data_IF_319513603262
#
_entry.id   IF_319513603262
#
_cell.length_a   1.000
_cell.length_b   1.000
_cell.length_c   1.000
_cell.angle_alpha   90.00
_cell.angle_beta   90.00
_cell.angle_gamma   90.00
#
_symmetry.space_group_name_H-M   'P 1'
#
loop_
_entity.id
_entity.type
_entity.pdbx_description
1 polymer ?
#
# COMPACT_ATOMS: atom_id res chain seq x y z
N UNK A 1 -34.77 15.30 12.43
CA UNK A 1 -34.19 14.20 11.72
C UNK A 1 -32.94 13.86 12.33
N UNK A 2 -32.54 12.71 13.18
CA UNK A 2 -31.46 12.99 13.74
C UNK A 2 -30.68 11.79 12.88
N UNK A 3 -29.83 12.52 11.81
CA UNK A 3 -28.71 11.69 11.53
C UNK A 3 -28.13 10.96 12.04
N UNK A 4 -28.25 9.91 12.33
CA UNK A 4 -27.17 9.29 13.15
C UNK A 4 -25.96 8.91 12.21
N UNK A 5 -24.86 10.32 12.51
CA UNK A 5 -23.69 9.93 11.46
C UNK A 5 -22.49 8.77 12.29
N UNK A 6 -22.75 7.84 10.84
CA UNK A 6 -22.00 6.47 10.89
C UNK A 6 -20.61 6.80 11.14
N UNK A 7 -20.47 6.66 11.98
CA UNK A 7 -18.83 6.79 13.06
C UNK A 7 -18.64 5.46 13.01
N UNK A 8 -17.20 4.90 12.25
CA UNK A 8 -16.17 3.88 12.09
C UNK A 8 -14.79 4.03 13.01
N UNK A 9 -15.01 2.80 13.75
CA UNK A 9 -13.65 2.41 14.57
C UNK A 9 -12.59 1.97 14.01
N UNK A 10 -11.39 2.74 13.66
CA UNK A 10 -10.34 2.29 12.81
C UNK A 10 -9.27 1.38 13.32
N UNK A 11 -8.24 0.25 12.98
CA UNK A 11 -7.79 0.10 13.96
C UNK A 11 -6.24 0.95 13.86
N UNK A 12 -6.68 2.36 13.61
CA UNK A 12 -5.43 3.47 13.38
C UNK A 12 -5.53 4.05 14.91
N UNK A 13 -4.76 4.84 15.05
CA UNK A 13 -4.19 5.38 16.29
C UNK A 13 -4.86 7.46 15.80
N UNK A 14 -5.23 7.86 16.34
CA UNK A 14 -6.18 9.39 15.90
C UNK A 14 -4.88 10.29 17.04
N UNK A 15 -4.06 10.72 16.13
CA UNK A 15 -4.12 12.39 17.20
C UNK A 15 -4.83 13.60 16.99
N UNK A 16 -4.84 14.14 18.37
CA UNK A 16 -6.38 14.91 18.29
C UNK A 16 -5.63 16.36 17.91
N UNK A 17 -6.97 16.69 16.46
CA UNK A 17 -6.67 18.20 16.18
C UNK A 17 -6.75 18.99 17.15
N UNK A 18 -5.93 20.06 17.34
CA UNK A 18 -5.96 20.97 18.01
C UNK A 18 -5.30 22.38 17.80
N UNK A 19 -5.77 23.12 17.32
CA UNK A 19 -5.04 24.90 16.87
C UNK A 19 -4.18 25.58 18.09
N UNK A 20 -4.46 24.44 19.54
CA UNK A 20 -3.46 25.52 20.26
C UNK A 20 -2.66 24.53 21.14
N UNK A 21 -3.01 23.56 20.72
CA UNK A 21 -1.94 22.56 20.94
C UNK A 21 -1.85 21.30 20.32
N UNK A 22 -0.06 21.13 20.60
CA UNK A 22 0.76 19.89 19.67
C UNK A 22 -0.19 18.63 19.57
N UNK A 23 -0.75 17.93 18.62
CA UNK A 23 -0.72 16.64 18.21
C UNK A 23 -0.68 15.91 19.01
N UNK A 24 0.81 15.50 19.19
CA UNK A 24 1.56 14.47 19.81
C UNK A 24 1.79 14.54 21.43
N UNK A 25 2.03 15.45 21.98
CA UNK A 25 1.99 15.29 23.60
C UNK A 25 1.58 16.04 24.17
N UNK A 26 0.14 16.86 23.09
CA UNK A 26 -0.80 17.51 23.86
C UNK A 26 -0.62 18.70 24.89
N UNK A 27 0.31 19.12 24.97
CA UNK A 27 0.81 20.67 25.48
C UNK A 27 0.63 21.75 24.64
N UNK A 28 0.32 22.76 24.71
CA UNK A 28 0.00 24.34 24.31
C UNK A 28 0.84 25.06 23.94
N UNK A 29 1.04 25.62 22.59
CA UNK A 29 2.17 25.88 22.38
C UNK A 29 2.24 27.43 22.81
N UNK A 30 3.54 27.56 23.19
CA UNK A 30 3.50 28.88 23.95
C UNK A 30 4.40 29.77 22.87
N UNK A 31 4.39 31.42 22.10
CA UNK A 31 4.82 31.95 21.24
C UNK A 31 6.79 31.50 21.67
N UNK A 32 7.10 31.52 23.06
CA UNK A 32 8.48 31.68 23.23
C UNK A 32 9.08 30.37 23.05
N UNK A 33 8.41 29.13 23.30
CA UNK A 33 9.09 28.50 23.51
C UNK A 33 8.91 27.06 22.47
N UNK A 34 7.86 26.80 21.80
CA UNK A 34 7.12 25.99 20.99
C UNK A 34 6.82 26.49 19.68
N UNK A 35 7.15 26.25 18.71
CA UNK A 35 6.79 27.31 16.90
C UNK A 35 5.95 26.35 16.45
N UNK A 36 4.91 26.60 16.18
CA UNK A 36 3.92 25.53 15.79
C UNK A 36 4.22 25.41 14.04
N UNK A 37 4.02 24.05 13.75
CA UNK A 37 4.19 23.91 12.20
C UNK A 37 2.74 23.22 11.92
N UNK A 38 2.18 23.32 11.03
CA UNK A 38 0.97 22.81 10.09
C UNK A 38 1.18 21.16 9.54
N UNK A 39 0.64 19.93 9.87
CA UNK A 39 1.16 18.63 9.45
C UNK A 39 0.44 18.72 8.08
N UNK A 40 1.67 19.20 6.94
CA UNK A 40 1.25 18.81 5.62
C UNK A 40 0.41 17.47 5.31
N UNK A 41 0.19 17.24 3.96
CA UNK A 41 -0.54 16.28 3.41
C UNK A 41 0.70 14.90 3.48
N UNK A 42 2.02 15.50 2.65
CA UNK A 42 2.74 14.16 3.09
C UNK A 42 3.14 13.34 4.13
N UNK A 43 3.05 14.48 5.39
CA UNK A 43 3.40 13.68 6.72
C UNK A 43 2.24 13.29 6.86
N UNK A 44 1.06 13.71 6.54
CA UNK A 44 -0.42 13.03 7.40
C UNK A 44 -0.40 11.46 6.69
N UNK A 45 -0.09 11.55 5.47
CA UNK A 45 -0.59 10.13 4.41
C UNK A 45 0.82 9.41 4.71
N UNK A 46 1.84 9.36 4.84
CA UNK A 46 2.75 8.72 5.52
C UNK A 46 2.43 8.05 6.87
N UNK A 47 2.46 9.48 7.81
CA UNK A 47 2.14 8.47 9.04
C UNK A 47 1.16 7.66 9.25
N UNK A 48 0.03 7.76 8.06
CA UNK A 48 -1.13 6.70 7.94
C UNK A 48 -0.42 5.53 7.33
N UNK A 49 -0.38 5.32 6.21
CA UNK A 49 0.54 4.35 5.45
C UNK A 49 1.59 3.77 6.40
N UNK A 50 2.53 4.25 6.94
CA UNK A 50 3.72 3.52 7.17
C UNK A 50 3.68 3.08 8.61
N UNK A 51 2.29 3.70 9.43
CA UNK A 51 2.58 3.51 10.80
C UNK A 51 1.33 3.84 11.67
N UNK A 52 -0.16 3.22 10.47
CA UNK A 52 -1.54 3.71 11.07
C UNK A 52 -1.60 4.46 11.82
N UNK A 53 -1.64 5.69 12.03
CA UNK A 53 -1.33 7.02 12.70
C UNK A 53 -2.07 7.94 11.44
N UNK A 54 -3.43 8.09 11.97
CA UNK A 54 -4.34 8.94 11.43
C UNK A 54 -3.81 10.44 12.07
N UNK A 55 -3.52 11.45 11.21
CA UNK A 55 -3.68 13.37 11.60
C UNK A 55 -4.84 14.44 10.59
N UNK A 56 -5.66 14.44 11.16
CA UNK A 56 -6.35 15.35 10.56
C UNK A 56 -5.61 16.32 10.37
N UNK A 57 -6.84 16.75 8.64
CA UNK A 57 -6.24 18.36 8.25
C UNK A 57 -5.95 19.85 9.28
N UNK A 58 -5.42 20.35 9.27
CA UNK A 58 -5.23 21.19 9.91
C UNK A 58 -4.27 20.94 11.42
N UNK A 59 -3.87 19.76 11.85
CA UNK A 59 -3.43 19.33 12.83
C UNK A 59 -2.45 20.42 13.01
N UNK A 60 -1.71 20.85 13.66
CA UNK A 60 -0.68 21.75 14.82
C UNK A 60 0.84 20.31 15.25
N UNK A 61 1.86 20.66 14.91
CA UNK A 61 3.26 19.89 15.82
C UNK A 61 3.71 20.77 16.12
N UNK A 62 4.84 20.40 16.92
CA UNK A 62 6.04 21.47 17.65
C UNK A 62 7.00 20.67 16.28
N UNK A 63 7.71 21.79 16.11
CA UNK A 63 9.48 21.69 15.41
C UNK A 63 10.11 20.58 16.09
N UNK A 64 9.98 20.21 16.93
CA UNK A 64 10.66 19.37 17.66
C UNK A 64 10.00 17.82 17.69
N UNK A 65 8.85 17.51 16.93
CA UNK A 65 8.53 16.11 16.57
C UNK A 65 8.95 16.43 15.17
N UNK A 66 9.17 17.22 14.27
CA UNK A 66 9.74 17.21 12.55
C UNK A 66 11.00 16.74 12.48
N UNK A 67 11.65 15.91 11.67
CA UNK A 67 12.99 16.39 11.13
C UNK A 67 12.46 15.89 9.50
N UNK A 68 13.29 16.78 9.13
CA UNK A 68 13.13 16.20 7.34
C UNK A 68 12.43 16.67 7.17
N UNK A 69 10.98 16.78 7.43
CA UNK A 69 9.61 16.76 7.19
C UNK A 69 9.11 15.36 7.31
N UNK A 70 9.68 14.53 8.55
CA UNK A 70 9.01 13.54 8.94
C UNK A 70 8.68 13.48 10.44
N UNK A 71 7.84 12.56 11.13
CA UNK A 71 7.61 12.49 12.31
C UNK A 71 9.16 11.60 12.96
N UNK A 72 9.44 11.99 13.99
CA UNK A 72 10.71 11.15 14.60
C UNK A 72 9.66 9.94 14.71
N UNK A 73 10.96 9.09 14.85
CA UNK A 73 10.97 7.66 15.25
C UNK A 73 10.34 7.29 16.45
N UNK A 74 11.02 7.79 17.59
CA UNK A 74 10.74 7.77 19.10
C UNK A 74 9.48 8.28 19.31
N UNK A 75 8.97 9.00 18.82
CA UNK A 75 7.14 9.70 19.00
C UNK A 75 6.19 8.55 18.56
N UNK A 76 6.44 7.95 17.54
CA UNK A 76 5.47 6.39 16.71
C UNK A 76 5.31 5.83 18.08
N UNK A 77 6.02 5.28 18.26
CA UNK A 77 6.09 4.46 19.53
C UNK A 77 5.59 4.96 20.73
N UNK A 78 5.74 6.26 21.39
CA UNK A 78 4.97 6.61 22.09
C UNK A 78 3.17 7.63 22.04
N UNK A 79 3.09 7.35 20.83
CA UNK A 79 1.68 7.66 20.43
C UNK A 79 0.82 6.36 20.19
N UNK A 80 1.81 5.07 20.12
CA UNK A 80 1.06 3.79 19.93
C UNK A 80 0.52 3.03 20.95
N UNK A 81 1.55 3.16 22.23
CA UNK A 81 1.31 3.02 23.55
C UNK A 81 0.20 4.23 24.34
N UNK A 82 -0.72 4.75 23.92
CA UNK A 82 -1.42 5.74 24.21
C UNK A 82 -3.08 5.72 23.68
N UNK A 83 -3.23 4.94 25.00
CA UNK A 83 -4.58 4.01 24.87
C UNK A 83 -5.64 5.03 24.54
N UNK A 84 -5.91 6.46 24.86
CA UNK A 84 -6.88 7.71 24.64
C UNK A 84 -6.67 7.78 22.53
N UNK A 85 -5.54 6.94 22.36
CA UNK A 85 -5.37 7.61 20.41
C UNK A 85 -6.05 6.35 19.76
N UNK A 86 -7.65 6.00 20.24
CA UNK A 86 -8.28 5.20 19.25
C UNK A 86 -8.74 6.25 18.18
N UNK A 87 -8.78 5.30 16.77
CA UNK A 87 -8.83 6.39 15.66
C UNK A 87 -10.68 5.45 15.50
N UNK A 88 -11.50 6.78 15.77
CA UNK A 88 -12.83 6.85 15.39
C UNK A 88 -13.06 8.20 14.21
N UNK A 89 -13.80 7.36 13.06
CA UNK A 89 -13.77 8.31 11.71
C UNK A 89 -14.90 8.92 11.01
N UNK A 90 -15.49 9.63 10.98
CA UNK A 90 -16.25 9.88 10.21
C UNK A 90 -16.50 9.92 8.64
N UNK A 91 -18.06 9.46 7.78
CA UNK A 91 -17.92 8.96 6.12
C UNK A 91 -17.21 10.05 5.67
N UNK A 92 -17.02 11.72 6.15
CA UNK A 92 -16.70 12.82 5.23
C UNK A 92 -15.40 12.96 5.51
N UNK A 93 -14.86 12.22 6.60
CA UNK A 93 -13.07 12.56 6.73
C UNK A 93 -12.89 11.19 6.07
N UNK A 94 -13.13 10.07 5.89
CA UNK A 94 -12.67 8.82 5.24
C UNK A 94 -12.59 9.38 3.26
N UNK A 95 -13.57 10.25 3.17
CA UNK A 95 -13.79 10.87 1.97
C UNK A 95 -12.74 11.06 1.29
N UNK A 96 -12.49 12.51 2.47
CA UNK A 96 -11.00 13.56 2.43
C UNK A 96 -9.69 12.70 2.92
N UNK A 97 -9.74 11.66 3.43
CA UNK A 97 -8.64 11.04 3.48
C UNK A 97 -8.21 10.11 2.17
N UNK A 98 -9.38 9.16 1.65
CA UNK A 98 -8.96 8.97 0.19
C UNK A 98 -8.37 9.73 -1.03
N UNK A 99 -8.75 10.83 -1.04
CA UNK A 99 -8.43 12.06 -1.87
C UNK A 99 -7.09 12.59 -1.67
N UNK A 100 -7.28 12.93 -0.27
CA UNK A 100 -5.66 13.24 -0.11
C UNK A 100 -4.25 12.13 -0.36
N UNK A 101 -4.58 10.51 -0.21
CA UNK A 101 -3.91 10.27 -0.42
C UNK A 101 -4.02 9.93 -1.85
N UNK A 102 -4.99 9.65 -2.73
CA UNK A 102 -4.70 9.88 -4.48
C UNK A 102 -4.11 11.29 -5.12
N UNK A 103 -4.45 12.14 -3.94
CA UNK A 103 -4.04 13.44 -4.58
C UNK A 103 -2.09 13.10 -4.09
N UNK A 104 -1.76 12.89 -2.87
CA UNK A 104 -0.60 12.53 -2.89
C UNK A 104 0.56 11.65 -4.00
N UNK A 105 -0.64 10.23 -3.78
CA UNK A 105 -0.16 9.01 -5.36
C UNK A 105 0.09 10.16 -6.63
N UNK A 106 -0.88 10.67 -7.12
CA UNK A 106 -0.83 11.61 -8.16
C UNK A 106 0.30 12.56 -8.14
N UNK A 107 0.86 13.16 -6.83
CA UNK A 107 2.33 13.75 -6.95
C UNK A 107 3.45 13.31 -7.08
N UNK A 108 3.51 12.35 -5.91
CA UNK A 108 4.53 11.35 -6.38
C UNK A 108 4.58 10.48 -7.88
N UNK A 109 3.53 10.18 -8.51
CA UNK A 109 3.37 9.78 -9.83
C UNK A 109 3.84 10.80 -11.00
N UNK A 110 3.08 12.11 -10.69
CA UNK A 110 4.06 13.28 -11.63
C UNK A 110 5.54 13.25 -11.27
N UNK A 111 5.83 13.55 -10.38
CA UNK A 111 7.18 13.32 -9.68
C UNK A 111 8.39 12.17 -10.39
N UNK A 112 7.59 10.78 -9.82
CA UNK A 112 8.16 9.46 -10.86
C UNK A 112 7.71 9.67 -12.25
N UNK A 113 7.09 10.00 -12.96
CA UNK A 113 6.95 9.76 -13.99
C UNK A 113 8.22 11.40 -14.64
N UNK A 114 8.52 12.27 -14.01
CA UNK A 114 9.46 13.10 -14.34
C UNK A 114 10.97 12.12 -14.33
N UNK A 115 10.67 10.99 -13.28
CA UNK A 115 12.16 10.55 -13.11
C UNK A 115 12.52 8.87 -13.42
N UNK A 116 11.38 8.22 -13.59
CA UNK A 116 10.91 7.17 -14.14
C UNK A 116 9.71 7.13 -15.45
N UNK A 117 10.07 6.97 -16.79
CA UNK A 117 9.68 7.06 -18.07
C UNK A 117 8.73 6.34 -18.13
N UNK A 118 7.88 5.62 -16.91
CA UNK A 118 7.00 4.58 -17.55
C UNK A 118 6.28 5.08 -17.05
N UNK A 119 4.54 5.02 -18.02
CA UNK A 119 3.71 5.52 -17.94
C UNK A 119 2.62 4.56 -16.99
N UNK A 120 2.01 5.44 -16.47
CA UNK A 120 0.59 4.71 -15.52
C UNK A 120 -0.07 3.17 -16.60
N UNK A 121 0.20 2.27 -15.75
CA UNK A 121 0.09 0.71 -16.36
C UNK A 121 -1.50 0.88 -17.31
N UNK A 122 -1.22 1.19 -18.67
CA UNK A 122 -2.62 1.15 -19.26
C UNK A 122 -2.00 0.06 -20.35
N UNK A 123 -3.27 -0.74 -20.00
CA UNK A 123 -2.95 -2.41 -21.48
C UNK A 123 -3.94 -1.39 -22.49
N UNK A 124 -4.90 -0.43 -22.84
CA UNK A 124 -5.44 0.32 -23.99
C UNK A 124 -4.23 1.45 -24.53
N UNK A 125 -2.97 1.69 -24.05
CA UNK A 125 -1.95 2.17 -24.76
C UNK A 125 -1.27 1.39 -26.16
N UNK A 126 -2.18 1.94 -27.07
CA UNK A 126 -1.45 1.34 -28.73
C UNK A 126 0.08 2.21 -28.76
N UNK A 127 -0.08 3.48 -28.47
CA UNK A 127 0.98 4.47 -28.72
C UNK A 127 2.35 3.72 -27.76
N UNK A 128 2.47 4.32 -26.86
CA UNK A 128 3.33 3.21 -25.80
C UNK A 128 2.85 2.10 -25.41
N UNK A 129 2.87 1.03 -26.02
CA UNK A 129 2.07 -0.54 -26.00
C UNK A 129 3.80 -0.81 -24.84
N UNK A 130 3.02 -1.50 -23.51
CA UNK A 130 4.04 -1.98 -22.41
C UNK A 130 4.49 -3.27 -22.80
N UNK A 131 6.01 -3.30 -22.48
CA UNK A 131 6.83 -4.41 -22.57
C UNK A 131 6.07 -5.50 -22.50
N UNK A 132 6.11 -6.78 -23.10
CA UNK A 132 6.04 -7.94 -23.26
C UNK A 132 6.18 -8.81 -21.72
N UNK A 133 7.50 -8.74 -21.46
CA UNK A 133 8.27 -8.93 -19.89
C UNK A 133 6.47 -8.52 -18.97
N UNK A 134 6.57 -7.33 -18.60
CA UNK A 134 5.56 -6.23 -18.03
C UNK A 134 4.08 -7.44 -18.42
N UNK A 135 3.83 -7.55 -19.55
CA UNK A 135 2.56 -8.04 -19.53
C UNK A 135 2.43 -9.71 -19.14
N UNK A 136 3.69 -10.10 -18.91
CA UNK A 136 3.69 -11.53 -18.66
C UNK A 136 3.90 -11.65 -17.06
N UNK A 137 4.59 -10.59 -16.40
CA UNK A 137 4.42 -10.31 -14.89
C UNK A 137 3.16 -10.15 -14.30
N UNK A 138 2.16 -9.23 -15.09
CA UNK A 138 1.34 -8.94 -14.82
C UNK A 138 -0.04 -9.54 -15.18
N UNK A 139 -0.29 -10.58 -16.12
CA UNK A 139 -1.16 -11.02 -16.13
C UNK A 139 -1.27 -12.87 -17.10
N UNK A 140 0.19 -12.83 -16.74
CA UNK A 140 0.92 -14.84 -16.90
C UNK A 140 0.78 -14.75 -18.65
N UNK A 141 0.39 -14.09 -19.40
CA UNK A 141 0.48 -13.99 -21.15
C UNK A 141 1.25 -12.90 -21.55
N UNK A 142 1.69 -13.22 -22.94
CA UNK A 142 2.58 -12.45 -23.86
C UNK A 142 1.75 -11.41 -24.32
N UNK A 143 1.83 -9.91 -24.55
CA UNK A 143 0.76 -9.15 -25.67
C UNK A 143 0.02 -9.72 -26.47
N UNK A 144 0.28 -10.50 -27.39
CA UNK A 144 0.23 -11.40 -28.49
C UNK A 144 -1.22 -12.39 -28.13
N UNK A 145 -0.90 -13.11 -26.62
CA UNK A 145 -1.78 -14.15 -26.07
C UNK A 145 -3.09 -12.99 -25.50
N UNK A 146 -2.30 -12.18 -25.11
CA UNK A 146 -3.42 -11.47 -24.35
C UNK A 146 -4.40 -10.67 -25.24
N UNK A 147 -3.97 -10.16 -26.52
CA UNK A 147 -4.97 -10.09 -27.48
C UNK A 147 -5.63 -10.53 -28.22
N UNK A 148 -4.91 -11.94 -28.40
CA UNK A 148 -6.04 -13.08 -28.67
C UNK A 148 -7.17 -13.47 -27.73
N UNK A 149 -6.72 -13.25 -26.55
CA UNK A 149 -7.71 -13.77 -25.33
C UNK A 149 -8.52 -12.43 -26.00
N UNK A 150 -8.57 -11.35 -25.69
CA UNK A 150 -9.33 -10.11 -25.85
C UNK A 150 -10.43 -10.43 -27.01
N UNK A 151 -9.52 -10.74 -28.45
CA UNK A 151 -10.35 -10.92 -28.93
C UNK A 151 -11.45 -12.11 -29.34
N UNK A 152 -11.25 -12.33 -28.51
CA UNK A 152 -12.44 -14.01 -28.40
C UNK A 152 -13.57 -13.42 -27.51
N UNK A 153 -13.39 -12.24 -26.70
CA UNK A 153 -14.79 -12.10 -26.01
C UNK A 153 -15.26 -11.41 -26.85
N UNK A 154 -16.55 -11.61 -27.48
CA UNK A 154 -17.28 -10.57 -27.63
C UNK A 154 -17.97 -9.46 -27.28
N UNK A 155 -17.84 -8.35 -27.93
CA UNK A 155 -17.88 -7.23 -27.35
C UNK A 155 -19.05 -6.30 -27.15
N UNK A 156 -19.87 -7.39 -26.82
CA UNK A 156 -21.56 -7.37 -26.33
C UNK A 156 -21.07 -7.55 -24.57
N UNK A 157 -20.46 -8.45 -24.26
CA UNK A 157 -20.20 -8.52 -23.20
C UNK A 157 -19.73 -8.74 -21.65
N UNK A 158 -18.88 -7.22 -22.12
CA UNK A 158 -17.93 -6.79 -21.36
C UNK A 158 -18.26 -4.46 -21.92
N UNK A 159 -19.34 -3.66 -21.23
CA UNK A 159 -19.31 -2.26 -21.25
C UNK A 159 -17.89 -1.67 -20.80
N UNK A 160 -18.05 -0.99 -21.72
CA UNK A 160 -16.49 0.36 -21.57
C UNK A 160 -17.34 0.95 -20.84
N UNK A 161 -16.76 1.39 -19.62
CA UNK A 161 -16.87 3.05 -18.76
C UNK A 161 -15.91 3.88 -18.73
N UNK A 162 -16.02 5.08 -18.57
CA UNK A 162 -15.27 6.46 -18.24
C UNK A 162 -14.26 5.99 -17.43
N UNK A 163 -13.98 4.88 -16.89
CA UNK A 163 -12.97 4.16 -15.88
C UNK A 163 -12.28 2.87 -15.94
N UNK A 164 -13.04 2.18 -16.96
CA UNK A 164 -12.84 0.98 -17.50
C UNK A 164 -12.99 0.38 -18.44
N UNK A 165 -12.26 0.10 -19.44
CA UNK A 165 -12.36 -0.91 -21.43
C UNK A 165 -12.44 -1.87 -20.35
N UNK A 166 -12.94 -3.22 -21.65
CA UNK A 166 -13.22 -4.16 -21.52
C UNK A 166 -11.91 -5.20 -21.22
N UNK A 167 -10.61 -4.96 -21.77
CA UNK A 167 -9.52 -4.83 -22.20
C UNK A 167 -8.41 -4.52 -20.64
N UNK A 168 -9.03 -3.60 -20.24
CA UNK A 168 -8.29 -3.56 -18.48
C UNK A 168 -9.13 -4.06 -17.40
N UNK A 169 -10.54 -4.75 -18.00
CA UNK A 169 -11.26 -5.39 -17.11
C UNK A 169 -10.40 -7.07 -16.67
N UNK A 170 -10.58 -7.03 -18.33
CA UNK A 170 -9.75 -8.91 -18.51
C UNK A 170 -8.48 -8.77 -17.95
N UNK A 171 -6.84 -7.59 -17.85
CA UNK A 171 -5.92 -7.39 -17.46
C UNK A 171 -5.95 -7.76 -15.85
N UNK A 172 -7.15 -7.01 -15.35
CA UNK A 172 -7.38 -6.82 -13.97
C UNK A 172 -7.88 -8.27 -13.03
N UNK A 173 -8.57 -8.71 -14.08
CA UNK A 173 -8.79 -10.23 -13.97
C UNK A 173 -7.79 -11.21 -13.97
N UNK A 174 -7.07 -11.58 -15.35
CA UNK A 174 -5.89 -12.42 -15.15
C UNK A 174 -4.46 -11.82 -13.91
N UNK A 175 -4.60 -10.66 -13.59
CA UNK A 175 -3.73 -10.32 -12.64
C UNK A 175 -3.74 -10.72 -11.14
N UNK A 176 -5.70 -10.59 -11.27
CA UNK A 176 -6.01 -11.02 -9.58
C UNK A 176 -5.83 -12.48 -9.66
N UNK A 177 -6.48 -13.61 -10.56
CA UNK A 177 -6.26 -14.83 -10.61
C UNK A 177 -4.50 -15.54 -10.88
N UNK A 178 -3.75 -14.80 -11.44
CA UNK A 178 -2.13 -15.23 -11.14
C UNK A 178 -1.97 -14.81 -9.83
N UNK A 179 -2.21 -13.44 -8.92
CA UNK A 179 -1.47 -13.81 -7.98
C UNK A 179 -2.18 -14.54 -6.56
N UNK A 180 -4.19 -14.70 -6.95
CA UNK A 180 -4.22 -15.58 -6.04
C UNK A 180 -3.74 -17.78 -6.56
N UNK A 181 -3.41 -17.68 -7.40
CA UNK A 181 -2.45 -18.82 -7.78
C UNK A 181 -1.13 -18.94 -7.37
N UNK A 182 -0.57 -18.13 -7.15
CA UNK A 182 1.01 -17.84 -6.67
C UNK A 182 0.98 -17.90 -4.65
N UNK A 183 -0.02 -17.09 -4.38
CA UNK A 183 -0.81 -17.17 -2.63
C UNK A 183 -1.22 -18.51 -2.91
N UNK A 184 -1.74 -19.86 -3.55
CA UNK A 184 -2.04 -21.32 -3.10
C UNK A 184 -0.69 -21.80 -3.23
N UNK A 185 0.31 -21.40 -3.96
CA UNK A 185 1.47 -22.12 -4.04
C UNK A 185 2.20 -22.56 -2.32
N UNK A 186 2.52 -21.48 -1.89
CA UNK A 186 3.25 -20.81 -0.61
C UNK A 186 2.03 -21.25 0.28
N UNK A 187 0.82 -21.89 0.63
CA UNK A 187 0.11 -22.50 1.63
C UNK A 187 0.41 -23.94 1.11
N UNK A 188 0.48 -24.82 -0.06
CA UNK A 188 0.86 -26.09 -0.89
C UNK A 188 2.39 -26.71 -0.01
N UNK A 189 3.53 -25.79 -0.03
CA UNK A 189 4.49 -26.34 0.69
C UNK A 189 4.30 -26.09 2.09
N UNK A 190 3.66 -25.65 3.03
CA UNK A 190 3.36 -26.13 4.11
C UNK A 190 2.72 -27.20 4.65
N UNK A 191 2.08 -27.54 3.81
CA UNK A 191 1.14 -28.92 3.97
C UNK A 191 2.13 -30.76 3.38
N UNK A 192 3.24 -30.13 2.69
CA UNK A 192 3.40 -30.99 2.35
C UNK A 192 4.95 -31.45 3.11
N UNK A 193 5.32 -30.50 4.25
CA UNK A 193 6.66 -30.98 4.71
C UNK A 193 6.19 -31.00 6.52
N UNK A 194 4.74 -32.00 6.15
CA UNK A 194 4.31 -32.66 7.98
C UNK A 194 4.14 -33.88 7.29
N UNK A 195 4.49 -34.68 6.56
CA UNK A 195 3.97 -36.13 6.20
C UNK A 195 5.68 -37.09 5.71
N UNK A 196 6.83 -36.68 6.14
CA UNK A 196 7.85 -37.01 5.97
C UNK A 196 8.58 -37.72 7.47
N UNK A 197 7.76 -37.93 8.55
CA UNK A 197 8.64 -38.04 9.55
C UNK A 197 7.98 -39.18 10.49
N UNK A 198 8.29 -40.25 9.83
CA UNK A 198 7.75 -41.22 9.95
C UNK A 198 8.67 -42.81 9.08
N UNK A 199 9.79 -43.31 9.88
CA UNK A 199 10.85 -44.51 9.94
C UNK A 199 11.09 -44.29 8.33
N UNK A 200 12.94 -44.60 7.93
CA UNK A 200 13.22 -46.07 8.94
C UNK A 200 14.77 -45.79 9.29
N UNK A 201 15.42 -46.91 9.85
CA UNK A 201 16.90 -47.23 10.27
C UNK A 201 17.77 -47.46 9.87
N UNK A 202 18.78 -46.83 9.69
CA UNK A 202 20.05 -48.27 9.62
C UNK A 202 20.91 -47.73 8.54
N UNK A 203 22.13 -46.85 9.05
CA UNK A 203 23.64 -47.77 8.46
C UNK A 203 24.37 -47.06 7.22
N UNK A 204 25.55 -46.45 8.03
CA UNK A 204 27.14 -46.29 7.42
C UNK A 204 27.51 -45.66 6.20
N UNK A 205 28.68 -45.23 6.28
CA UNK A 205 29.29 -44.79 5.16
C UNK A 205 29.65 -43.97 4.10
N UNK A 206 31.18 -43.00 4.59
CA UNK A 206 31.87 -42.54 4.12
C UNK A 206 31.95 -41.46 3.00
N UNK A 207 32.33 -40.07 3.05
CA UNK A 207 32.84 -38.74 2.43
C UNK A 207 32.57 -39.09 0.82
N UNK A 208 32.37 -37.83 0.09
CA UNK A 208 33.19 -37.05 -0.09
C UNK A 208 32.62 -35.14 -0.03
N UNK A 209 33.10 -34.45 -0.13
CA UNK A 209 32.69 -32.96 -0.62
C UNK A 209 32.11 -32.19 -1.71
N UNK A 210 31.48 -31.07 -1.68
CA UNK A 210 31.57 -29.95 -2.59
C UNK A 210 29.98 -29.31 -1.84
N UNK A 211 30.98 -28.19 -1.46
CA UNK A 211 30.38 -26.81 -0.80
C UNK A 211 30.06 -26.04 -2.36
N UNK A 212 28.65 -25.68 -2.94
CA UNK A 212 28.38 -24.95 -3.46
C UNK A 212 27.78 -23.41 -2.75
N UNK A 213 28.14 -22.76 -2.61
CA UNK A 213 28.15 -20.88 -2.44
C UNK A 213 27.39 -20.46 -3.59
N UNK A 214 26.06 -19.67 -3.10
CA UNK A 214 25.34 -18.99 -3.81
C UNK A 214 25.13 -17.59 -3.25
N UNK A 215 26.18 -16.70 -3.74
CA UNK A 215 25.99 -15.50 -3.08
C UNK A 215 24.92 -14.90 -4.05
N UNK A 216 23.58 -13.93 -4.01
CA UNK A 216 22.94 -13.02 -4.96
C UNK A 216 23.02 -11.67 -4.32
N UNK A 217 23.66 -11.23 -5.95
CA UNK A 217 23.88 -9.51 -5.59
C UNK A 217 22.75 -9.11 -5.56
#
# INVERSE_FOLDING_TARGET
EESSHCCMKLPFYRLIKSTKKCCVWYRKFYPQRCRSIEMNSSIRTQCLIEHHIFIAAGSLCCRAHISDGFLKMDLIDKIKKNRLNQCTIYRDELINLFDDMKQELKNKDSKINELVSDPPLNFDDDEVPMPDKTYRVLTGLTRSQFDDLCSHIPSSTLRTTDVRTPRMAIASHSTKILQSCSSSYENSITDAQDYSDISESESDDSEDGSNILYTLA
#
